data_IF_331148480932
#
_entry.id   IF_331148480932
#
_cell.length_a   1.000
_cell.length_b   1.000
_cell.length_c   1.000
_cell.angle_alpha   90.00
_cell.angle_beta   90.00
_cell.angle_gamma   90.00
#
_symmetry.space_group_name_H-M   'P 1'
#
loop_
_entity.id
_entity.type
_entity.pdbx_description
1 polymer ?
#
# COMPACT_ATOMS: atom_id res chain seq x y z
N UNK A 1 5.86 -6.54 -19.24
CA UNK A 1 4.06 -5.94 -19.19
C UNK A 1 3.41 -6.84 -18.35
N UNK A 2 2.66 -6.38 -17.58
CA UNK A 2 2.09 -6.86 -16.38
C UNK A 2 0.41 -6.64 -16.91
N UNK A 3 -0.26 -8.34 -17.58
CA UNK A 3 -1.38 -8.58 -18.13
C UNK A 3 -2.52 -8.10 -16.87
N UNK A 4 -2.38 -7.73 -16.19
CA UNK A 4 -3.30 -7.51 -15.11
C UNK A 4 -3.39 -6.89 -13.37
N UNK A 5 -3.92 -6.30 -13.32
CA UNK A 5 -3.88 -5.77 -11.56
C UNK A 5 -3.69 -7.17 -10.39
N UNK A 6 -4.12 -8.25 -10.76
CA UNK A 6 -3.92 -9.28 -10.38
C UNK A 6 -2.46 -10.03 -10.53
N UNK A 7 -2.02 -9.86 -11.45
CA UNK A 7 -0.40 -10.30 -11.78
C UNK A 7 0.67 -9.42 -10.89
N UNK A 8 0.22 -8.02 -11.01
CA UNK A 8 0.77 -7.15 -10.51
C UNK A 8 0.95 -7.66 -9.27
N UNK A 9 -0.19 -7.76 -8.50
CA UNK A 9 0.02 -7.86 -6.92
C UNK A 9 0.69 -9.16 -6.81
N UNK A 10 0.00 -10.25 -7.46
CA UNK A 10 0.93 -11.46 -7.21
C UNK A 10 2.82 -11.11 -7.08
N UNK A 11 2.68 -10.94 -8.20
CA UNK A 11 4.63 -10.39 -8.56
C UNK A 11 5.02 -9.39 -7.16
N UNK A 12 4.15 -8.35 -6.84
CA UNK A 12 4.85 -7.49 -5.64
C UNK A 12 4.91 -8.18 -4.51
N UNK A 13 3.76 -9.03 -4.05
CA UNK A 13 3.51 -9.89 -2.93
C UNK A 13 5.02 -10.93 -2.38
N UNK A 14 5.22 -11.68 -4.05
CA UNK A 14 6.17 -12.56 -3.50
C UNK A 14 7.14 -11.98 -3.07
N UNK A 15 7.94 -10.79 -3.69
CA UNK A 15 9.06 -10.27 -3.73
C UNK A 15 9.22 -9.68 -2.17
N UNK A 16 7.62 -8.52 -1.90
CA UNK A 16 7.83 -7.86 -0.64
C UNK A 16 7.34 -8.43 0.48
N UNK A 17 7.27 -9.77 0.64
CA UNK A 17 6.92 -10.19 1.68
C UNK A 17 8.05 -11.66 1.99
N UNK A 18 9.36 -11.89 1.07
CA UNK A 18 9.80 -12.96 0.82
C UNK A 18 10.65 -13.48 1.95
N UNK A 19 11.17 -12.67 2.80
CA UNK A 19 11.39 -12.88 4.23
C UNK A 19 10.64 -12.36 5.00
N UNK A 20 9.02 -12.42 4.60
CA UNK A 20 8.11 -12.30 6.30
C UNK A 20 8.20 -11.24 6.63
N UNK A 21 8.14 -9.84 5.91
CA UNK A 21 8.14 -8.37 5.96
C UNK A 21 6.46 -8.42 6.88
N UNK A 22 5.46 -8.97 6.37
CA UNK A 22 4.55 -8.49 7.04
C UNK A 22 3.85 -9.99 8.32
N UNK A 23 4.12 -9.39 9.44
CA UNK A 23 3.71 -10.42 10.72
C UNK A 23 2.05 -10.97 10.26
N UNK A 24 1.12 -10.03 9.76
CA UNK A 24 0.41 -10.50 9.43
C UNK A 24 -0.19 -9.84 8.80
N UNK A 25 -1.08 -10.22 7.64
CA UNK A 25 -1.56 -9.59 6.30
C UNK A 25 -3.25 -9.91 6.16
N UNK A 26 -4.04 -9.18 5.38
CA UNK A 26 -5.29 -9.32 4.92
C UNK A 26 -5.35 -8.78 3.64
N UNK A 27 -5.89 -9.72 2.37
CA UNK A 27 -6.24 -9.21 0.81
C UNK A 27 -7.44 -8.77 0.89
N UNK A 28 -8.15 -8.16 0.54
CA UNK A 28 -9.16 -7.14 0.19
C UNK A 28 -10.08 -7.03 1.70
N UNK A 29 -9.52 -5.93 2.08
CA UNK A 29 -9.24 -5.92 3.85
C UNK A 29 -10.60 -4.60 3.51
N UNK A 30 -11.68 -5.13 4.42
CA UNK A 30 -12.91 -3.73 4.72
C UNK A 30 -12.35 -2.86 5.77
N UNK A 31 -11.54 -1.60 5.57
CA UNK A 31 -11.18 -1.04 6.94
C UNK A 31 -11.67 -0.01 5.91
N UNK A 32 -12.27 0.55 4.82
CA UNK A 32 -13.11 1.37 4.43
C UNK A 32 -14.26 1.32 3.66
N UNK A 33 -15.24 2.21 3.23
CA UNK A 33 -16.26 1.73 2.21
C UNK A 33 -15.77 1.62 1.02
N UNK A 34 -15.96 -0.29 0.78
CA UNK A 34 -15.34 -0.80 -0.03
C UNK A 34 -14.00 -1.27 0.89
N UNK A 35 -13.00 -1.97 -0.03
CA UNK A 35 -12.23 -2.92 0.71
C UNK A 35 -10.65 -2.34 -0.02
N UNK A 36 -10.08 -2.27 0.81
CA UNK A 36 -8.37 -2.07 0.33
C UNK A 36 -7.64 -3.25 0.17
N UNK A 37 -6.79 -2.81 -0.97
CA UNK A 37 -6.33 -4.26 -1.90
C UNK A 37 -5.68 -5.12 -0.64
N UNK A 38 -4.97 -4.48 -0.03
CA UNK A 38 -4.13 -5.45 1.31
C UNK A 38 -3.38 -4.48 2.06
N UNK A 39 -4.00 -4.86 3.21
CA UNK A 39 -3.48 -4.45 4.50
C UNK A 39 -2.49 -5.74 5.09
N UNK A 40 -1.54 -4.94 5.63
CA UNK A 40 -0.19 -5.75 6.34
C UNK A 40 0.09 -4.63 8.36
N UNK A 41 0.45 -5.95 8.50
CA UNK A 41 0.84 -4.99 9.70
C UNK A 41 2.61 -6.29 9.87
N UNK A 42 3.62 -4.74 10.42
CA UNK A 42 4.25 -4.85 10.38
C UNK A 42 5.59 -4.40 11.31
N UNK A 43 5.98 -4.55 11.62
CA UNK A 43 6.99 -4.33 12.83
C UNK A 43 8.25 -3.47 12.21
N UNK A 44 8.66 -2.15 12.53
CA UNK A 44 9.43 -1.34 12.35
C UNK A 44 10.34 -0.75 13.50
N UNK A 45 11.32 -0.63 13.91
CA UNK A 45 12.24 -0.32 14.74
C UNK A 45 11.35 -0.37 16.12
N UNK A 46 10.75 -1.54 15.77
CA UNK A 46 10.16 -2.40 17.74
C UNK A 46 8.76 -1.46 17.25
N UNK A 47 8.09 -0.67 16.36
CA UNK A 47 6.98 0.01 16.27
C UNK A 47 6.25 -1.32 15.58
N UNK A 48 4.59 -1.03 15.99
CA UNK A 48 3.80 -1.79 15.15
C UNK A 48 3.36 -0.83 13.85
N UNK A 49 3.05 -1.22 12.72
CA UNK A 49 3.31 -0.05 11.59
C UNK A 49 2.02 -1.20 10.91
N UNK A 50 0.81 -0.35 10.46
CA UNK A 50 0.15 -0.87 9.92
C UNK A 50 -0.15 -0.15 8.07
N UNK A 51 -0.36 -0.88 7.17
CA UNK A 51 -0.02 -0.72 5.99
C UNK A 51 -0.95 -0.97 5.15
N UNK A 52 -1.77 -0.21 4.05
CA UNK A 52 -2.57 -0.24 3.27
C UNK A 52 -1.95 -0.24 1.76
N UNK A 53 -2.37 -1.22 1.09
CA UNK A 53 -1.92 -1.24 -0.65
C UNK A 53 -3.25 -1.05 -1.51
N UNK A 54 -3.21 -0.40 -2.60
CA UNK A 54 -3.78 -0.01 -3.62
C UNK A 54 -3.07 -0.78 -4.83
N UNK A 55 -3.42 -1.22 -5.70
CA UNK A 55 -2.81 -2.14 -6.99
C UNK A 55 -3.96 -1.46 -8.29
N UNK A 56 -2.66 -0.87 -8.99
CA UNK A 56 -3.25 -0.05 -10.49
C UNK A 56 -2.57 -0.38 -11.21
N UNK A 57 -2.89 -0.77 -12.27
CA UNK A 57 -2.12 -0.88 -14.03
C UNK A 57 -2.01 0.60 -14.31
N UNK A 58 -3.23 1.17 -14.50
CA UNK A 58 -2.93 2.75 -15.07
C UNK A 58 -3.76 3.92 -14.99
N UNK A 59 -4.90 2.96 -13.74
CA UNK A 59 -5.69 4.44 -13.54
C UNK A 59 -5.34 5.36 -12.08
N UNK A 60 -4.22 5.84 -12.24
CA UNK A 60 -3.68 6.37 -11.07
C UNK A 60 -4.49 7.54 -10.40
N UNK A 61 -4.87 8.27 -10.85
CA UNK A 61 -5.64 9.30 -10.29
C UNK A 61 -6.82 8.43 -9.20
N UNK A 62 -7.58 7.69 -9.67
CA UNK A 62 -8.29 6.39 -8.60
C UNK A 62 -7.57 5.78 -7.50
N UNK A 63 -6.66 5.42 -7.99
CA UNK A 63 -5.61 4.35 -7.15
C UNK A 63 -5.29 5.61 -5.80
N UNK A 64 -4.89 6.79 -5.97
CA UNK A 64 -4.60 7.90 -5.11
C UNK A 64 -5.14 8.02 -4.28
N UNK A 65 -6.84 8.49 -4.10
CA UNK A 65 -8.30 8.59 -4.15
C UNK A 65 -8.60 7.12 -2.61
N UNK A 66 -8.29 6.21 -3.57
CA UNK A 66 -8.55 5.04 -2.65
C UNK A 66 -7.41 4.89 -1.09
N UNK A 67 -6.73 4.82 -1.87
CA UNK A 67 -5.44 5.29 -0.96
C UNK A 67 -5.53 6.45 0.17
N UNK A 68 -5.76 7.81 -0.15
CA UNK A 68 -6.32 8.56 0.93
C UNK A 68 -7.12 7.79 1.48
N UNK A 69 -8.54 7.45 1.43
CA UNK A 69 -9.54 7.19 2.21
C UNK A 69 -8.38 5.97 2.85
N UNK A 70 -7.58 5.16 2.51
CA UNK A 70 -7.26 4.10 3.51
C UNK A 70 -6.14 4.75 4.08
N UNK A 71 -5.96 5.80 4.24
CA UNK A 71 -4.76 6.90 4.87
C UNK A 71 -5.65 6.88 6.33
N UNK A 72 -6.55 6.69 6.31
CA UNK A 72 -7.49 7.42 7.80
C UNK A 72 -7.86 6.10 8.31
N UNK A 73 -7.08 5.01 7.97
CA UNK A 73 -7.43 3.68 8.90
C UNK A 73 -6.14 2.82 8.79
N UNK A 74 -4.88 3.70 8.28
CA UNK A 74 -3.63 2.96 8.72
C UNK A 74 -2.25 3.87 8.47
N UNK A 75 -1.61 3.51 9.23
CA UNK A 75 -0.30 4.35 9.07
C UNK A 75 0.64 4.77 8.23
N UNK A 76 0.82 3.98 7.25
CA UNK A 76 0.89 4.29 5.83
C UNK A 76 0.24 3.65 4.58
N UNK A 77 0.04 5.10 3.49
CA UNK A 77 -1.23 4.28 2.49
C UNK A 77 -0.29 4.13 1.23
N UNK A 78 -0.42 3.09 0.48
CA UNK A 78 0.45 3.05 -0.75
C UNK A 78 -0.39 2.54 -1.64
N UNK A 79 0.18 3.58 -3.02
CA UNK A 79 -0.33 2.75 -4.64
C UNK A 79 1.08 1.59 -4.71
N UNK A 80 0.39 0.71 -5.88
CA UNK A 80 1.09 -0.41 -6.23
C UNK A 80 1.04 -0.09 -7.64
N UNK A 81 2.21 0.33 -8.47
CA UNK A 81 2.13 0.69 -9.94
C UNK A 81 3.27 0.07 -10.86
N UNK A 82 3.23 -0.16 -12.17
CA UNK A 82 4.05 -0.87 -13.02
C UNK A 82 5.24 0.40 -12.76
N UNK A 83 6.70 -0.16 -12.98
CA UNK A 83 8.01 0.83 -13.11
C UNK A 83 7.67 1.94 -14.00
N UNK A 84 6.80 1.63 -15.25
CA UNK A 84 6.65 2.48 -16.65
C UNK A 84 5.93 3.53 -16.12
N UNK A 85 5.23 3.25 -14.97
CA UNK A 85 4.67 4.86 -14.84
C UNK A 85 5.55 5.65 -13.46
N UNK A 86 6.37 5.42 -13.36
CA UNK A 86 7.49 6.33 -12.19
C UNK A 86 7.63 7.71 -13.07
N UNK A 87 7.95 7.97 -13.97
CA UNK A 87 7.55 9.42 -14.93
C UNK A 87 6.12 10.31 -14.55
N UNK A 88 5.04 9.39 -14.44
CA UNK A 88 4.07 9.62 -14.34
C UNK A 88 3.73 10.59 -13.23
N UNK A 89 3.99 9.73 -12.19
CA UNK A 89 3.50 10.61 -10.98
C UNK A 89 5.01 11.33 -10.67
N UNK A 90 6.37 11.22 -10.87
CA UNK A 90 6.98 12.85 -10.87
C UNK A 90 6.72 14.08 -11.35
N UNK A 91 6.07 13.78 -12.63
CA UNK A 91 5.98 14.90 -13.42
C UNK A 91 4.24 15.36 -12.90
N UNK A 92 3.85 14.72 -13.00
CA UNK A 92 2.16 15.13 -12.59
C UNK A 92 1.72 15.11 -11.14
N UNK A 93 2.11 13.67 -10.23
CA UNK A 93 1.09 13.78 -8.60
C UNK A 93 2.22 14.28 -7.53
N UNK A 94 3.41 14.32 -7.97
CA UNK A 94 4.46 14.71 -6.66
C UNK A 94 3.97 16.01 -6.05
N UNK A 95 3.41 16.60 -6.34
CA UNK A 95 3.22 18.15 -5.63
C UNK A 95 1.60 17.47 -4.99
N UNK A 96 1.03 17.16 -5.39
CA UNK A 96 -0.24 16.12 -5.24
C UNK A 96 -0.11 15.29 -3.57
N UNK A 97 0.44 14.16 -3.78
CA UNK A 97 1.38 13.60 -2.79
C UNK A 97 1.96 14.68 -1.73
N UNK A 98 2.60 15.40 -2.18
CA UNK A 98 3.36 15.62 -0.84
C UNK A 98 2.07 16.72 0.06
N UNK A 99 1.02 17.44 -0.77
CA UNK A 99 0.36 17.52 -0.38
C UNK A 99 -0.80 16.81 0.93
N UNK A 100 -1.01 15.93 0.61
CA UNK A 100 -1.67 14.62 1.09
C UNK A 100 -1.84 14.05 2.10
N UNK A 101 0.25 14.03 2.22
CA UNK A 101 1.36 13.59 2.71
C UNK A 101 0.98 11.79 3.27
N UNK A 102 0.03 11.35 3.05
CA UNK A 102 -0.10 10.01 4.33
C UNK A 102 -0.34 8.96 3.41
N UNK A 103 0.04 9.21 1.79
CA UNK A 103 0.29 8.31 0.81
C UNK A 103 1.34 8.31 0.05
N UNK A 104 2.27 6.90 -0.12
CA UNK A 104 2.97 6.87 -0.82
C UNK A 104 3.24 6.00 -2.50
N UNK A 105 3.94 6.06 -2.99
CA UNK A 105 4.24 5.20 -3.91
C UNK A 105 5.12 4.21 -4.19
N UNK A 106 4.79 3.03 -4.91
CA UNK A 106 6.02 2.17 -4.79
C UNK A 106 5.30 1.59 -6.01
N UNK A 107 6.63 1.14 -6.94
CA UNK A 107 6.51 0.98 -8.11
C UNK A 107 7.30 -0.51 -9.00
N UNK A 108 6.44 -1.25 -9.11
CA UNK A 108 7.33 -2.99 -9.36
C UNK A 108 7.78 -3.07 -10.84
N UNK A 109 9.14 -3.80 -11.00
CA UNK A 109 9.11 -4.32 -12.39
C UNK A 109 8.45 -5.53 -12.37
N UNK A 110 8.05 -5.97 -13.81
CA UNK A 110 7.57 -7.31 -14.48
C UNK A 110 8.73 -8.45 -13.86
N UNK A 111 9.73 -8.45 -13.11
CA UNK A 111 10.45 -9.64 -12.58
C UNK A 111 9.67 -9.50 -10.95
N UNK A 112 9.20 -8.74 -10.55
CA UNK A 112 8.77 -8.45 -9.13
C UNK A 112 9.65 -7.29 -7.99
N UNK A 113 10.94 -6.84 -8.41
CA UNK A 113 11.47 -5.91 -8.15
C UNK A 113 10.95 -4.64 -8.08
N UNK A 114 11.05 -4.32 -6.78
CA UNK A 114 10.09 -2.74 -6.37
C UNK A 114 11.25 -2.09 -5.61
N UNK A 115 9.96 -0.78 -5.69
CA UNK A 115 11.21 0.61 -5.15
C UNK A 115 10.14 1.44 -4.43
N UNK A 116 10.24 2.08 -3.29
CA UNK A 116 9.49 3.23 -2.98
C UNK A 116 10.03 4.68 -3.55
N UNK A 117 9.15 4.62 -4.53
CA UNK A 117 9.49 6.12 -4.91
C UNK A 117 9.17 7.40 -4.35
N UNK A 118 8.20 7.63 -3.84
CA UNK A 118 7.56 8.24 -2.78
C UNK A 118 7.03 8.28 -1.42
N UNK A 119 7.61 8.15 -0.80
CA UNK A 119 6.99 7.68 0.99
C UNK A 119 6.37 8.50 1.61
N UNK A 120 5.20 8.32 2.00
CA UNK A 120 4.63 8.71 3.30
C UNK A 120 5.06 8.86 4.03
N UNK A 121 4.40 10.11 4.77
CA UNK A 121 4.66 10.34 6.42
C UNK A 121 3.43 9.35 7.31
N UNK A 122 4.19 9.23 8.20
CA UNK A 122 3.66 7.88 9.57
C UNK A 122 2.79 8.82 9.87
N UNK A 123 1.51 8.37 10.12
CA UNK A 123 0.02 8.53 10.80
C UNK A 123 -0.45 8.25 11.90
N UNK A 124 0.35 9.12 12.71
CA UNK A 124 0.18 8.33 14.46
C UNK A 124 -1.11 8.27 14.52
N UNK A 125 -2.36 8.96 14.30
CA UNK A 125 -3.85 9.40 15.06
C UNK A 125 -4.60 8.87 13.75
N UNK A 126 -4.91 7.29 14.16
CA UNK A 126 -5.51 6.49 12.85
C UNK A 126 -7.17 6.27 13.64
N UNK A 127 -7.92 5.49 12.87
CA UNK A 127 -8.92 4.63 13.08
C UNK A 127 -8.51 3.10 12.92
N UNK A 128 -8.40 2.55 14.28
CA UNK A 128 -8.25 1.17 13.74
C UNK A 128 -9.63 0.03 13.95
N UNK A 129 -10.02 -0.22 12.44
CA UNK A 129 -11.01 -1.39 12.52
C UNK A 129 -10.90 -2.26 13.09
N UNK A 130 -12.53 -2.75 13.38
CA UNK A 130 -12.57 -4.35 14.01
C UNK A 130 -11.72 -4.97 13.52
N UNK A 131 -12.16 -5.19 12.34
CA UNK A 131 -10.94 -6.41 11.19
C UNK A 131 -9.47 -6.30 11.54
N UNK A 132 -8.56 -5.44 11.56
CA UNK A 132 -7.73 -5.23 11.83
C UNK A 132 -6.77 -4.98 13.35
N UNK A 133 -7.83 -5.30 14.06
CA UNK A 133 -7.59 -5.55 15.62
C UNK A 133 -7.78 -7.11 16.09
N UNK A 134 -8.76 -7.65 15.40
CA UNK A 134 -9.29 -8.76 15.28
C UNK A 134 -7.50 -9.95 14.14
N UNK A 135 -7.11 -9.09 13.20
CA UNK A 135 -5.86 -9.41 12.56
C UNK A 135 -4.04 -9.20 13.47
N UNK A 136 -4.87 -8.22 14.07
CA UNK A 136 -3.43 -7.97 15.42
C UNK A 136 -3.29 -9.29 16.48
N UNK A 137 -4.51 -9.52 16.94
CA UNK A 137 -4.95 -10.35 18.02
C UNK A 137 -4.87 -12.14 17.45
N UNK A 138 -4.74 -12.25 16.44
CA UNK A 138 -4.29 -13.65 15.87
C UNK A 138 -2.94 -14.07 16.63
N UNK A 139 -3.20 -15.34 17.08
CA UNK A 139 -1.99 -15.95 17.38
C UNK A 139 -1.60 -16.77 16.35
N UNK A 140 0.10 -16.94 16.46
CA UNK A 140 0.74 -17.27 15.35
C UNK A 140 1.28 -18.58 15.22
#
# INVERSE_FOLDING_TARGET
MFLSERHLKEKFWENYNYSGRALRYEFESPIRDGNADLVTIEIFQDNVQINAFEFKLSDIKKAILQAKENSKYVNKSWIVIPSEKENLILDRYKSYLKEIKYVGVIVVEESGRWKMIFKPIFRKNINIKNNILKLMLQEI
#
